data_IF_438360773579
#
_entry.id   IF_438360773579
#
_cell.length_a   1.000
_cell.length_b   1.000
_cell.length_c   1.000
_cell.angle_alpha   90.00
_cell.angle_beta   90.00
_cell.angle_gamma   90.00
#
_symmetry.space_group_name_H-M   'P 1'
#
loop_
_entity.id
_entity.type
_entity.pdbx_description
1 polymer ?
#
# COMPACT_ATOMS: atom_id res chain seq x y z
N UNK A 1 -39.47 37.85 -25.15
CA UNK A 1 -39.37 37.04 -24.02
C UNK A 1 -37.64 36.77 -24.03
N UNK A 2 -36.67 37.47 -22.92
CA UNK A 2 -35.34 37.45 -22.90
C UNK A 2 -34.86 36.89 -22.38
N UNK A 3 -33.34 35.60 -22.70
CA UNK A 3 -32.41 34.88 -21.75
C UNK A 3 -32.54 35.28 -20.68
N UNK A 4 -32.53 36.84 -20.32
CA UNK A 4 -32.61 37.45 -18.94
C UNK A 4 -33.55 37.14 -18.22
N UNK A 5 -34.91 36.84 -18.85
CA UNK A 5 -36.48 36.43 -17.95
C UNK A 5 -35.60 34.85 -17.36
N UNK A 6 -35.55 34.04 -17.76
CA UNK A 6 -34.82 33.34 -17.14
C UNK A 6 -33.51 33.10 -16.41
N UNK A 7 -33.18 34.14 -16.18
CA UNK A 7 -32.45 34.31 -14.39
C UNK A 7 -33.23 34.95 -13.77
N UNK A 8 -34.33 34.12 -13.19
CA UNK A 8 -34.79 34.16 -12.21
C UNK A 8 -33.96 33.27 -10.82
N UNK A 9 -33.06 34.01 -10.09
CA UNK A 9 -32.23 33.43 -8.97
C UNK A 9 -33.59 32.70 -8.65
N UNK A 10 -32.81 30.98 -8.04
CA UNK A 10 -33.65 29.99 -7.88
C UNK A 10 -34.52 30.52 -6.43
N UNK A 11 -35.82 30.99 -6.34
CA UNK A 11 -36.82 30.97 -5.00
C UNK A 11 -36.81 30.00 -4.31
N UNK A 12 -36.10 28.80 -4.34
CA UNK A 12 -36.19 27.46 -3.23
C UNK A 12 -34.77 27.20 -3.56
N UNK A 13 -33.53 28.11 -3.08
CA UNK A 13 -32.44 27.67 -2.43
C UNK A 13 -33.13 26.95 -1.16
N UNK A 14 -33.46 25.74 -1.06
CA UNK A 14 -33.56 25.08 -0.10
C UNK A 14 -33.12 25.26 1.44
N UNK A 15 -33.73 26.02 1.87
CA UNK A 15 -32.83 26.83 3.09
C UNK A 15 -32.56 26.08 4.55
N UNK A 16 -32.97 25.05 4.61
CA UNK A 16 -33.44 24.28 5.42
C UNK A 16 -32.51 23.46 5.74
N UNK A 17 -31.31 23.59 6.90
CA UNK A 17 -30.22 22.49 6.53
C UNK A 17 -31.02 21.15 6.84
N UNK A 18 -30.13 20.25 6.35
CA UNK A 18 -30.79 18.60 6.15
C UNK A 18 -31.22 18.71 8.09
N UNK A 19 -32.17 18.33 8.90
CA UNK A 19 -31.99 17.97 9.92
C UNK A 19 -30.98 16.15 9.82
N UNK A 20 -30.33 16.19 10.97
CA UNK A 20 -29.25 14.96 11.36
C UNK A 20 -29.97 13.71 11.38
N UNK A 21 -31.25 13.76 11.18
CA UNK A 21 -31.83 12.46 11.40
C UNK A 21 -32.11 12.13 9.72
N UNK A 22 -32.45 12.80 9.37
CA UNK A 22 -32.83 13.07 7.68
C UNK A 22 -31.40 12.46 6.96
N UNK A 23 -30.34 13.02 7.59
CA UNK A 23 -28.72 12.65 6.85
C UNK A 23 -28.39 11.56 6.90
N UNK A 24 -28.47 11.29 8.35
CA UNK A 24 -28.46 9.50 9.02
C UNK A 24 -29.29 8.30 7.69
N UNK A 25 -30.56 9.29 7.77
CA UNK A 25 -31.27 8.46 6.87
C UNK A 25 -31.01 7.91 5.59
N UNK A 26 -30.39 9.12 4.76
CA UNK A 26 -30.12 9.18 3.19
C UNK A 26 -28.66 8.44 3.22
N UNK A 27 -27.95 8.80 4.61
CA UNK A 27 -26.47 8.07 3.98
C UNK A 27 -27.09 6.40 4.39
N UNK A 28 -27.22 6.11 5.52
CA UNK A 28 -27.56 4.12 5.13
C UNK A 28 -28.74 4.03 4.25
N UNK A 29 -29.69 5.21 3.95
CA UNK A 29 -30.33 4.25 2.45
C UNK A 29 -29.36 4.56 1.68
N UNK A 30 -28.75 5.45 0.59
CA UNK A 30 -27.68 5.39 0.17
C UNK A 30 -26.76 4.39 0.00
N UNK A 31 -26.60 3.37 1.08
CA UNK A 31 -25.51 2.66 1.06
C UNK A 31 -25.63 1.46 0.29
N UNK A 32 -25.37 0.88 0.12
CA UNK A 32 -25.29 -0.67 -0.86
C UNK A 32 -25.68 -2.08 -0.02
N UNK A 33 -26.28 -2.28 -0.10
CA UNK A 33 -27.59 -3.30 0.25
C UNK A 33 -26.41 -4.73 0.79
N UNK A 34 -26.49 -4.95 2.03
CA UNK A 34 -25.43 -5.91 2.65
C UNK A 34 -25.20 -5.89 4.38
N UNK A 35 -23.92 -6.65 4.82
CA UNK A 35 -23.95 -6.77 5.71
C UNK A 35 -24.18 -5.29 6.84
N UNK A 36 -22.99 -3.99 6.35
CA UNK A 36 -22.88 -2.84 6.69
C UNK A 36 -23.82 -2.48 6.51
N UNK A 37 -25.22 -2.26 5.66
CA UNK A 37 -26.58 -1.63 5.78
C UNK A 37 -27.29 -1.85 6.94
N UNK A 38 -27.00 -3.25 7.12
CA UNK A 38 -28.07 -4.25 8.03
C UNK A 38 -27.43 -3.90 9.33
N UNK A 39 -26.16 -3.65 9.65
CA UNK A 39 -25.68 -3.48 10.91
C UNK A 39 -26.22 -2.07 11.07
N UNK A 40 -25.97 -0.99 10.57
CA UNK A 40 -26.40 0.46 10.72
C UNK A 40 -27.81 0.51 10.92
N UNK A 41 -28.84 -0.13 10.39
CA UNK A 41 -30.00 -0.13 10.54
C UNK A 41 -30.10 -0.48 11.75
N UNK A 42 -29.40 -1.71 12.53
CA UNK A 42 -29.82 -2.35 13.78
C UNK A 42 -29.45 -1.59 15.55
N UNK A 43 -27.89 -0.31 14.74
CA UNK A 43 -27.53 0.28 15.75
C UNK A 43 -28.05 1.83 15.71
N UNK A 44 -28.77 2.09 14.98
CA UNK A 44 -29.83 3.12 14.84
C UNK A 44 -28.67 4.68 14.98
N UNK A 45 -27.96 4.96 14.67
CA UNK A 45 -26.76 5.91 14.64
C UNK A 45 -27.55 7.45 15.06
N UNK A 46 -27.16 7.59 15.82
CA UNK A 46 -27.81 9.44 16.10
C UNK A 46 -27.57 10.51 15.43
N UNK A 47 -25.83 10.60 14.83
CA UNK A 47 -25.50 11.22 13.67
C UNK A 47 -24.85 10.96 12.79
N UNK A 48 -24.58 11.54 11.92
CA UNK A 48 -23.52 10.81 10.41
C UNK A 48 -22.66 11.04 10.87
N UNK A 49 -21.64 10.90 11.71
CA UNK A 49 -20.70 11.07 12.16
C UNK A 49 -20.30 9.52 12.98
N UNK A 50 -21.22 8.99 13.38
CA UNK A 50 -21.38 8.19 14.39
C UNK A 50 -21.77 6.88 13.00
N UNK A 51 -22.45 6.90 11.84
CA UNK A 51 -22.53 6.24 10.95
C UNK A 51 -21.35 5.86 9.79
N UNK A 52 -21.34 7.16 9.76
CA UNK A 52 -19.47 6.57 9.14
C UNK A 52 -18.53 5.93 9.46
N UNK A 53 -18.49 6.22 10.82
CA UNK A 53 -17.46 5.44 12.02
C UNK A 53 -17.89 3.88 12.10
N UNK A 54 -19.39 3.79 12.48
CA UNK A 54 -19.73 2.56 11.86
C UNK A 54 -19.39 1.98 10.71
N UNK A 55 -19.63 2.29 9.40
CA UNK A 55 -19.43 1.59 8.12
C UNK A 55 -18.21 1.55 8.03
N UNK A 56 -17.26 2.27 8.60
CA UNK A 56 -15.88 2.07 8.12
C UNK A 56 -15.15 0.71 8.90
N UNK A 57 -16.02 0.69 10.22
CA UNK A 57 -15.83 -0.78 11.32
C UNK A 57 -15.92 -1.66 10.74
N UNK A 58 -17.30 -1.96 10.23
CA UNK A 58 -17.45 -2.88 9.13
C UNK A 58 -17.04 -3.52 8.16
N UNK A 59 -16.68 -2.56 7.29
CA UNK A 59 -15.96 -2.67 6.15
C UNK A 59 -13.98 -2.77 6.02
N UNK A 60 -13.73 -1.94 7.36
CA UNK A 60 -12.54 -2.64 7.89
C UNK A 60 -12.49 -3.87 8.34
N UNK A 61 -13.10 -4.72 9.02
CA UNK A 61 -13.41 -5.94 9.80
C UNK A 61 -13.89 -7.11 8.82
N UNK A 62 -14.48 -6.53 7.70
CA UNK A 62 -14.84 -7.39 6.26
C UNK A 62 -12.85 -7.81 5.69
N UNK A 63 -13.02 -6.47 5.29
CA UNK A 63 -12.33 -6.26 4.12
C UNK A 63 -10.35 -7.21 5.29
N UNK A 64 -10.02 -6.73 6.57
CA UNK A 64 -9.26 -7.67 7.38
C UNK A 64 -9.78 -9.34 7.57
N UNK A 65 -10.67 -9.72 7.40
CA UNK A 65 -11.11 -11.13 7.40
C UNK A 65 -10.77 -12.10 6.05
N UNK A 66 -10.65 -11.58 5.08
CA UNK A 66 -10.48 -11.64 3.70
C UNK A 66 -8.80 -11.66 3.59
N UNK A 67 -8.31 -10.29 4.14
CA UNK A 67 -6.64 -10.38 4.34
C UNK A 67 -6.08 -11.47 4.97
N UNK A 68 -6.87 -11.86 6.21
CA UNK A 68 -6.25 -12.87 7.01
C UNK A 68 -6.49 -14.21 6.50
N UNK A 69 -7.78 -14.50 6.03
CA UNK A 69 -7.65 -16.03 5.05
C UNK A 69 -7.06 -16.18 4.07
N UNK A 70 -6.66 -14.82 3.37
CA UNK A 70 -5.26 -14.95 2.00
C UNK A 70 -4.07 -15.47 2.97
N UNK A 71 -3.79 -14.82 3.99
CA UNK A 71 -2.57 -15.29 4.94
C UNK A 71 -2.12 -16.29 4.95
N UNK A 72 -3.13 -17.04 5.35
CA UNK A 72 -3.53 -18.47 6.28
C UNK A 72 -3.38 -19.39 5.10
N UNK A 73 -4.06 -18.89 4.23
CA UNK A 73 -4.07 -20.01 2.84
C UNK A 73 -2.82 -20.32 2.38
N UNK A 74 -2.06 -19.12 1.79
CA UNK A 74 -0.63 -19.07 1.52
C UNK A 74 0.40 -19.88 2.66
N UNK A 75 0.26 -19.98 3.75
CA UNK A 75 0.63 -20.39 5.12
C UNK A 75 0.99 -21.83 4.72
N UNK A 76 -0.84 -21.94 4.88
CA UNK A 76 -0.71 -23.73 4.41
C UNK A 76 -0.38 -24.11 3.07
N UNK A 77 0.08 -23.63 1.92
CA UNK A 77 0.54 -23.85 0.71
C UNK A 77 2.16 -23.57 0.59
N UNK A 78 2.53 -23.25 2.10
CA UNK A 78 4.12 -22.81 1.89
C UNK A 78 5.00 -24.31 2.01
N UNK A 79 5.97 -24.52 1.19
CA UNK A 79 6.48 -25.79 1.41
C UNK A 79 7.10 -25.43 2.64
N UNK A 80 7.06 -26.85 3.08
CA UNK A 80 8.12 -27.18 4.77
C UNK A 80 9.30 -26.58 4.66
N UNK A 81 10.35 -26.26 5.29
CA UNK A 81 11.42 -24.96 5.37
C UNK A 81 12.60 -26.86 5.79
N UNK A 82 12.77 -26.51 3.93
CA UNK A 82 14.26 -27.66 4.41
C UNK A 82 15.15 -27.18 4.97
N UNK A 83 15.38 -28.00 6.52
CA UNK A 83 16.45 -27.90 7.20
C UNK A 83 17.72 -27.50 6.17
N UNK A 84 18.80 -26.53 6.67
CA UNK A 84 20.00 -26.86 5.68
C UNK A 84 21.40 -26.99 6.61
N UNK A 85 21.64 -28.51 6.95
CA UNK A 85 23.03 -28.74 7.84
C UNK A 85 24.08 -27.68 7.08
N UNK A 86 23.78 -27.06 8.78
CA UNK A 86 25.84 -26.41 8.39
C UNK A 86 26.94 -27.23 8.50
N UNK A 87 27.33 -28.30 7.47
CA UNK A 87 28.41 -29.21 7.71
C UNK A 87 29.29 -28.38 8.21
N UNK A 88 30.04 -29.16 9.18
CA UNK A 88 30.92 -28.39 9.58
C UNK A 88 32.59 -28.37 9.40
N UNK A 89 32.90 -27.07 8.94
CA UNK A 89 33.97 -27.19 7.85
C UNK A 89 35.36 -27.49 8.81
N UNK A 90 35.55 -28.52 9.85
CA UNK A 90 37.01 -29.12 10.15
C UNK A 90 37.72 -30.16 9.63
N UNK A 91 38.78 -29.55 8.93
CA UNK A 91 39.57 -30.38 9.02
C UNK A 91 40.36 -31.47 7.91
N UNK A 92 40.94 -31.74 7.16
CA UNK A 92 41.70 -31.99 6.01
C UNK A 92 40.74 -32.43 5.01
N UNK A 93 41.13 -32.15 3.41
CA UNK A 93 42.44 -32.13 3.00
C UNK A 93 42.53 -31.07 2.05
N UNK A 94 43.96 -30.33 2.00
CA UNK A 94 44.41 -29.98 1.02
C UNK A 94 43.81 -29.90 0.01
N UNK A 95 43.29 -29.07 -1.08
CA UNK A 95 42.84 -28.66 -2.45
C UNK A 95 43.45 -27.71 -3.17
N UNK A 96 44.77 -28.12 -3.18
CA UNK A 96 44.98 -26.81 -4.11
C UNK A 96 44.22 -25.86 -4.93
N UNK A 97 44.19 -24.73 -5.16
CA UNK A 97 42.90 -23.86 -6.04
C UNK A 97 43.91 -23.52 -7.39
N UNK A 98 43.99 -25.19 -7.78
CA UNK A 98 44.70 -24.42 -9.73
C UNK A 98 42.88 -24.87 -10.24
N UNK A 99 42.46 -23.94 -9.99
CA UNK A 99 41.39 -24.15 -10.92
C UNK A 99 40.23 -22.97 -11.45
N UNK A 100 40.72 -22.95 -13.32
CA UNK A 100 40.55 -22.11 -13.89
C UNK A 100 39.24 -20.83 -13.77
N UNK A 101 39.27 -20.23 -13.08
CA UNK A 101 37.85 -19.40 -13.16
C UNK A 101 37.53 -19.17 -14.71
N UNK A 102 36.43 -20.16 -15.03
CA UNK A 102 36.16 -19.45 -16.51
C UNK A 102 34.54 -17.86 -16.34
N UNK A 103 34.62 -16.91 -17.07
CA UNK A 103 33.96 -15.52 -17.12
C UNK A 103 33.96 -14.97 -15.99
N UNK A 104 34.85 -13.18 -16.29
CA UNK A 104 34.85 -12.51 -17.77
C UNK A 104 33.47 -11.22 -17.14
N UNK A 105 33.49 -11.14 -16.19
CA UNK A 105 33.67 -9.54 -16.44
C UNK A 105 34.49 -9.39 -14.96
N UNK A 106 35.35 -7.71 -15.27
CA UNK A 106 36.27 -7.49 -14.45
C UNK A 106 35.38 -7.42 -13.00
N UNK A 107 36.81 -6.61 -11.80
CA UNK A 107 35.85 -6.72 -10.97
C UNK A 107 35.45 -4.84 -11.21
N UNK A 108 34.40 -4.90 -11.18
CA UNK A 108 33.30 -3.33 -11.65
C UNK A 108 33.55 -2.76 -9.93
N UNK A 109 34.08 -1.84 -9.38
CA UNK A 109 34.88 -1.48 -8.08
C UNK A 109 34.06 -1.55 -7.32
N UNK A 110 32.91 -2.05 -6.60
CA UNK A 110 31.46 -1.82 -6.04
C UNK A 110 31.43 -0.15 -6.19
N UNK A 111 30.81 0.26 -6.23
CA UNK A 111 30.46 1.87 -6.55
C UNK A 111 29.43 1.65 -5.61
N UNK A 112 29.99 2.94 -4.44
CA UNK A 112 28.80 2.89 -3.88
C UNK A 112 27.27 3.78 -4.34
N UNK A 113 26.30 3.45 -4.50
CA UNK A 113 24.99 3.69 -4.53
C UNK A 113 24.89 5.40 -4.33
N UNK A 114 25.12 5.66 -2.78
CA UNK A 114 25.26 6.95 -2.11
C UNK A 114 25.93 8.12 -2.80
N UNK A 115 27.19 7.59 -3.01
CA UNK A 115 28.08 8.56 -3.30
C UNK A 115 28.55 8.72 -4.43
N UNK A 116 28.55 7.36 -5.31
CA UNK A 116 29.20 7.41 -7.00
C UNK A 116 30.64 6.71 -6.98
N UNK A 117 31.09 6.60 -5.46
CA UNK A 117 32.24 6.34 -5.52
C UNK A 117 33.34 5.03 -5.31
N UNK A 118 34.03 4.19 -5.63
CA UNK A 118 34.36 2.85 -5.53
C UNK A 118 34.78 2.61 -4.28
N UNK A 119 34.99 1.25 -3.52
CA UNK A 119 35.51 1.17 -2.51
C UNK A 119 35.07 0.77 -1.29
N UNK A 120 33.56 0.85 -1.74
CA UNK A 120 32.62 0.68 -0.08
C UNK A 120 31.02 0.81 -0.31
N UNK A 121 30.89 -0.24 0.19
CA UNK A 121 29.23 -0.19 0.29
C UNK A 121 28.42 0.77 0.77
N UNK A 122 27.29 1.25 -0.21
CA UNK A 122 26.22 2.43 0.67
C UNK A 122 25.74 2.19 2.28
N UNK A 123 25.89 1.15 2.67
CA UNK A 123 25.42 0.59 4.25
C UNK A 123 26.74 1.35 4.76
N UNK A 124 27.81 1.96 4.72
CA UNK A 124 28.97 2.06 5.34
C UNK A 124 29.23 3.49 4.98
N UNK A 125 29.09 3.52 4.14
CA UNK A 125 28.76 5.57 3.30
C UNK A 125 28.38 6.74 4.32
N UNK A 126 29.10 7.36 4.96
CA UNK A 126 28.99 8.73 5.83
C UNK A 126 28.99 9.54 4.84
N UNK A 127 28.54 9.47 3.69
CA UNK A 127 27.91 10.99 2.82
C UNK A 127 26.38 10.89 3.03
N UNK A 128 25.84 12.25 2.95
CA UNK A 128 24.15 12.46 3.27
C UNK A 128 23.94 11.82 1.95
N UNK A 129 22.43 11.28 1.96
CA UNK A 129 21.93 10.51 0.81
C UNK A 129 21.40 11.89 -0.38
N UNK A 130 22.26 11.00 -1.29
CA UNK A 130 22.04 11.94 -2.49
C UNK A 130 20.58 12.25 -2.89
N UNK A 131 19.68 13.20 -2.77
CA UNK A 131 18.46 13.66 -3.09
C UNK A 131 18.79 13.26 -4.49
N UNK A 132 17.90 12.21 -5.43
CA UNK A 132 17.44 12.05 -6.86
C UNK A 132 17.09 13.54 -7.56
N UNK A 133 17.42 14.29 -7.82
CA UNK A 133 16.62 15.57 -9.06
C UNK A 133 16.04 14.02 -10.22
N UNK A 134 14.81 13.95 -10.39
CA UNK A 134 14.08 13.62 -11.42
C UNK A 134 14.72 14.13 -12.53
N UNK A 135 15.76 13.11 -13.28
CA UNK A 135 16.37 12.92 -14.63
C UNK A 135 14.80 12.90 -16.03
N UNK A 136 14.13 13.94 -16.19
CA UNK A 136 13.28 13.30 -17.34
C UNK A 136 14.09 13.23 -18.37
N UNK A 137 14.27 11.50 -18.86
CA UNK A 137 14.44 11.22 -20.25
C UNK A 137 13.68 11.91 -21.08
N UNK A 138 14.27 12.58 -21.92
CA UNK A 138 13.86 13.39 -23.15
C UNK A 138 14.76 12.27 -24.21
N UNK A 139 14.49 11.67 -24.93
CA UNK A 139 14.87 11.17 -25.97
C UNK A 139 14.25 11.79 -27.21
N UNK A 140 15.16 12.58 -28.33
CA UNK A 140 14.56 12.75 -29.52
C UNK A 140 16.27 12.54 -30.35
N UNK A 141 16.17 12.23 -31.37
CA UNK A 141 16.79 12.08 -33.01
C UNK A 141 18.36 11.76 -32.73
#
# INVERSE_FOLDING_TARGET
MSMRDYVAPPRFVYRHPIDMASQVHIFVFGMREGMTRHCLKRAEPATLEEAVALALREDYMVASSYARQMTAEVSLSRPEPMEIDAVGASQRQQWSSSGRGRGGREPHALVCFQCRKSGHRAAVCRAPASVIPHMEHVASD
#
